data_IF_708340578763
#
_entry.id   IF_708340578763
#
_cell.length_a   1.000
_cell.length_b   1.000
_cell.length_c   1.000
_cell.angle_alpha   90.00
_cell.angle_beta   90.00
_cell.angle_gamma   90.00
#
_symmetry.space_group_name_H-M   'P 1'
#
loop_
_entity.id
_entity.type
_entity.pdbx_description
1 polymer ?
#
# COMPACT_ATOMS: atom_id res chain seq x y z
N UNK A 1 -23.40 -27.21 5.15
CA UNK A 1 -23.32 -25.53 4.93
C UNK A 1 -22.38 -24.84 4.53
N UNK A 2 -22.11 -23.33 4.97
CA UNK A 2 -21.25 -22.57 3.60
C UNK A 2 -20.51 -21.81 4.95
N UNK A 3 -19.30 -21.94 4.84
CA UNK A 3 -18.29 -21.42 5.15
C UNK A 3 -17.50 -20.26 4.79
N UNK A 4 -17.66 -19.05 5.17
CA UNK A 4 -16.54 -18.04 4.82
C UNK A 4 -15.17 -17.94 5.58
N UNK A 5 -14.30 -18.28 5.08
CA UNK A 5 -12.47 -17.97 5.23
C UNK A 5 -11.88 -17.13 4.57
N UNK A 6 -11.85 -15.81 6.02
CA UNK A 6 -11.11 -14.65 5.52
C UNK A 6 -9.82 -14.99 6.11
N UNK A 7 -8.34 -14.60 5.22
CA UNK A 7 -7.25 -14.85 5.84
C UNK A 7 -6.52 -13.75 5.25
N UNK A 8 -5.56 -13.19 6.21
CA UNK A 8 -4.62 -12.11 6.04
C UNK A 8 -3.13 -12.80 5.40
N UNK A 9 -2.66 -12.61 4.51
CA UNK A 9 -1.56 -12.93 3.57
C UNK A 9 -1.39 -14.58 3.90
N UNK A 10 -2.51 -15.19 3.77
CA UNK A 10 -2.08 -16.52 4.39
C UNK A 10 -3.17 -17.98 3.56
N UNK A 11 -3.78 -18.97 3.19
CA UNK A 11 -4.19 -19.18 2.41
C UNK A 11 -5.43 -18.43 1.50
N UNK A 12 -5.05 -18.84 0.39
CA UNK A 12 -4.81 -19.40 -0.36
C UNK A 12 -3.18 -19.01 -0.79
N UNK A 13 -2.75 -18.53 -0.69
CA UNK A 13 -1.19 -17.81 -1.20
C UNK A 13 0.07 -18.66 -0.87
N UNK A 14 0.63 -19.09 -1.28
CA UNK A 14 1.89 -19.95 -1.54
C UNK A 14 2.92 -19.49 0.12
N UNK A 15 2.67 -18.33 0.18
CA UNK A 15 3.71 -18.43 0.91
C UNK A 15 2.73 -17.26 2.43
N UNK A 16 2.93 -17.92 3.60
CA UNK A 16 2.57 -17.26 4.76
C UNK A 16 2.28 -18.40 6.01
N UNK A 17 2.43 -17.78 7.11
CA UNK A 17 2.82 -18.80 8.52
C UNK A 17 1.36 -19.29 8.62
N UNK A 18 0.40 -18.61 8.20
CA UNK A 18 -0.74 -19.05 8.54
C UNK A 18 -1.55 -20.34 7.24
N UNK A 19 -1.02 -20.07 6.42
CA UNK A 19 -1.26 -21.32 5.56
C UNK A 19 -1.70 -22.52 5.73
N UNK A 20 -0.63 -23.20 6.72
CA UNK A 20 -0.73 -24.79 6.12
C UNK A 20 -1.90 -24.85 7.52
N UNK A 21 -2.18 -24.24 8.35
CA UNK A 21 -3.12 -24.47 9.86
C UNK A 21 -4.68 -24.29 9.17
N UNK A 22 -4.72 -22.84 7.91
CA UNK A 22 -6.12 -22.96 6.98
C UNK A 22 -6.07 -24.04 5.97
N UNK A 23 -4.95 -24.46 5.21
CA UNK A 23 -5.29 -25.96 4.57
C UNK A 23 -6.04 -27.15 5.32
N UNK A 24 -5.01 -27.42 6.53
CA UNK A 24 -5.41 -28.26 7.11
C UNK A 24 -6.56 -28.20 7.49
N UNK A 25 -7.26 -27.04 8.18
CA UNK A 25 -8.56 -26.81 8.22
C UNK A 25 -9.56 -27.41 6.86
N UNK A 26 -9.18 -26.83 5.90
CA UNK A 26 -10.24 -26.99 4.94
C UNK A 26 -10.74 -28.24 4.35
N UNK A 27 -8.76 -28.96 4.15
CA UNK A 27 -9.06 -30.23 4.21
C UNK A 27 -9.73 -31.16 4.65
N UNK A 28 -10.03 -31.06 6.21
CA UNK A 28 -10.11 -31.80 7.41
C UNK A 28 -11.24 -31.31 7.34
N UNK A 29 -12.73 -30.88 6.57
CA UNK A 29 -13.63 -30.36 6.70
C UNK A 29 -14.75 -30.75 5.85
N UNK A 30 -14.49 -31.88 4.77
CA UNK A 30 -15.31 -31.72 3.65
C UNK A 30 -16.32 -31.91 3.28
N UNK A 31 -17.78 -31.69 4.38
CA UNK A 31 -18.55 -32.07 3.85
C UNK A 31 -19.18 -30.52 3.94
N UNK A 32 -18.33 -29.87 4.30
CA UNK A 32 -18.21 -27.75 4.18
C UNK A 32 -17.85 -26.97 3.22
N UNK A 33 -18.68 -26.38 2.41
CA UNK A 33 -18.03 -25.55 1.68
C UNK A 33 -17.61 -24.66 1.84
N UNK A 34 -16.13 -23.82 1.45
CA UNK A 34 -15.69 -22.96 1.77
C UNK A 34 -15.29 -21.72 0.55
N UNK A 35 -16.12 -20.64 0.84
CA UNK A 35 -15.31 -19.11 0.37
C UNK A 35 -14.22 -18.42 0.90
N UNK A 36 -13.76 -18.27 0.09
CA UNK A 36 -11.90 -17.97 0.72
C UNK A 36 -12.17 -16.17 0.57
N UNK A 37 -12.02 -15.37 1.47
CA UNK A 37 -11.66 -14.26 1.21
C UNK A 37 -10.11 -14.07 1.76
N UNK A 38 -8.95 -13.95 0.51
CA UNK A 38 -7.38 -13.79 0.41
C UNK A 38 -7.00 -12.43 0.49
N UNK A 39 -6.54 -11.84 1.42
CA UNK A 39 -6.37 -10.02 1.91
C UNK A 39 -4.43 -10.57 1.41
N UNK A 40 -3.82 -9.84 0.31
CA UNK A 40 -2.54 -10.08 0.34
C UNK A 40 -1.74 -8.53 0.60
N UNK A 41 -0.26 -9.11 0.85
CA UNK A 41 0.20 -8.13 1.54
C UNK A 41 1.30 -7.57 0.73
N UNK A 42 1.85 -8.35 -0.24
CA UNK A 42 2.33 -7.37 -1.11
C UNK A 42 2.36 -8.24 -2.79
N UNK A 43 2.64 -7.33 -3.67
CA UNK A 43 2.85 -7.66 -5.05
C UNK A 43 3.07 -9.22 -5.46
N UNK A 44 4.72 -9.52 -4.50
CA UNK A 44 5.49 -10.60 -4.79
C UNK A 44 4.76 -11.61 -4.19
N UNK A 45 4.12 -11.78 -3.05
CA UNK A 45 3.18 -12.73 -2.72
C UNK A 45 2.11 -13.06 -3.99
N UNK A 46 1.09 -12.35 -4.17
CA UNK A 46 0.08 -12.67 -5.65
C UNK A 46 0.77 -13.34 -6.85
N UNK A 47 2.18 -12.67 -6.77
CA UNK A 47 3.40 -13.21 -8.44
C UNK A 47 3.46 -15.07 -8.12
N UNK A 48 3.54 -15.02 -6.56
CA UNK A 48 4.28 -16.68 -6.15
C UNK A 48 3.02 -17.33 -6.41
N UNK A 49 1.69 -17.06 -6.96
CA UNK A 49 0.64 -18.25 -7.44
C UNK A 49 -0.19 -18.27 -5.66
N UNK A 50 -1.09 -19.28 -6.35
CA UNK A 50 -1.86 -20.26 -4.78
C UNK A 50 -1.32 -21.35 -4.99
N UNK A 51 -1.88 -22.34 -3.75
CA UNK A 51 -1.81 -23.80 -3.88
C UNK A 51 -3.20 -23.93 -4.44
N UNK A 52 -2.66 -25.93 -4.81
CA UNK A 52 -4.08 -26.40 -5.48
C UNK A 52 -4.92 -26.41 -4.10
N UNK A 53 -6.51 -25.76 -4.76
CA UNK A 53 -7.32 -25.65 -3.58
C UNK A 53 -8.08 -27.47 -4.05
N UNK A 54 -8.69 -27.26 -2.52
CA UNK A 54 -9.02 -28.61 -2.74
C UNK A 54 -10.66 -28.30 -3.24
N UNK A 55 -11.38 -29.57 -4.03
CA UNK A 55 -12.79 -29.24 -4.61
C UNK A 55 -13.86 -28.42 -3.77
N UNK A 56 -13.79 -28.50 -2.03
CA UNK A 56 -15.14 -28.04 -1.27
C UNK A 56 -14.29 -26.69 -1.82
N UNK A 57 -13.81 -25.75 -1.89
CA UNK A 57 -13.65 -24.33 -2.24
C UNK A 57 -14.07 -23.76 -3.70
N UNK A 58 -15.24 -23.43 -3.26
CA UNK A 58 -16.15 -23.18 -4.13
C UNK A 58 -16.05 -21.38 -4.96
N UNK A 59 -15.17 -20.94 -4.30
CA UNK A 59 -14.63 -19.00 -4.61
C UNK A 59 -13.71 -18.80 -4.07
N UNK A 60 -13.08 -18.15 -4.37
CA UNK A 60 -11.43 -17.12 -3.91
C UNK A 60 -11.84 -15.86 -4.37
N UNK A 61 -11.96 -14.79 -3.26
CA UNK A 61 -11.82 -13.75 -3.77
C UNK A 61 -10.40 -13.16 -2.97
N UNK A 62 -9.84 -12.16 -3.79
CA UNK A 62 -8.65 -11.74 -3.32
C UNK A 62 -9.16 -9.95 -3.02
N UNK A 63 -7.66 -9.34 -2.12
CA UNK A 63 -7.70 -8.09 -1.89
C UNK A 63 -6.72 -7.77 -1.59
N UNK A 64 -6.06 -7.24 -2.79
CA UNK A 64 -4.68 -6.57 -2.93
C UNK A 64 -4.71 -5.36 -1.28
N UNK A 65 -4.14 -5.36 0.19
CA UNK A 65 -4.09 -4.35 0.93
C UNK A 65 -2.60 -3.57 0.45
N UNK A 66 -1.54 -4.11 -0.30
CA UNK A 66 -0.53 -2.92 -0.66
C UNK A 66 -0.97 -2.05 -2.05
N UNK A 67 -2.10 -2.56 -2.49
CA UNK A 67 -2.54 -1.35 -3.59
C UNK A 67 -3.25 -0.27 -2.94
N UNK A 68 -3.04 0.91 -3.47
CA UNK A 68 -3.97 2.11 -3.04
C UNK A 68 -5.34 1.32 -3.42
N UNK A 69 -6.22 2.13 -2.62
CA UNK A 69 -7.92 1.84 -3.08
C UNK A 69 -8.37 2.70 -4.18
N UNK A 70 -7.24 2.74 -5.35
CA UNK A 70 -8.12 3.18 -6.92
C UNK A 70 -9.32 3.08 -7.01
N UNK A 71 -10.14 3.05 -6.18
CA UNK A 71 -11.67 3.10 -6.84
C UNK A 71 -11.69 1.99 -7.35
N UNK A 72 -11.41 0.79 -7.61
CA UNK A 72 -11.74 -0.40 -8.11
C UNK A 72 -11.61 -1.66 -7.08
N UNK A 73 -12.50 -1.25 -6.45
CA UNK A 73 -13.30 -2.69 -5.95
C UNK A 73 -14.37 -3.16 -7.11
N UNK A 74 -13.62 -3.57 -7.80
CA UNK A 74 -14.10 -5.15 -8.65
C UNK A 74 -12.87 -5.28 -9.62
N UNK A 75 -12.86 -6.42 -9.56
CA UNK A 75 -12.05 -7.10 -11.08
C UNK A 75 -12.98 -6.83 -12.25
N UNK A 76 -12.27 -7.00 -13.30
CA UNK A 76 -12.73 -7.08 -14.34
C UNK A 76 -12.17 -5.43 -15.19
N UNK A 77 -11.40 -5.75 -16.37
CA UNK A 77 -11.16 -5.31 -17.59
C UNK A 77 -11.54 -4.22 -17.81
N UNK A 78 -11.39 -3.00 -18.62
CA UNK A 78 -11.85 -1.70 -19.52
C UNK A 78 -12.43 -0.96 -19.05
N UNK A 79 -13.22 -0.73 -17.68
CA UNK A 79 -14.00 0.42 -16.90
C UNK A 79 -12.51 1.43 -16.27
N UNK A 80 -11.54 0.84 -16.18
CA UNK A 80 -10.58 2.11 -15.82
C UNK A 80 -10.31 2.69 -16.34
N UNK A 81 -10.33 1.87 -18.18
CA UNK A 81 -9.76 2.49 -19.48
C UNK A 81 -10.60 3.61 -19.29
N UNK A 82 -12.00 3.59 -19.58
CA UNK A 82 -13.34 4.58 -19.50
C UNK A 82 -13.35 5.55 -19.08
N UNK A 83 -12.71 5.11 -17.32
CA UNK A 83 -12.43 6.39 -16.76
C UNK A 83 -11.22 7.24 -16.87
N UNK A 84 -10.14 6.34 -17.48
CA UNK A 84 -8.90 7.30 -17.62
C UNK A 84 -9.28 7.83 -19.09
N UNK A 85 -9.84 7.60 -20.10
CA UNK A 85 -10.41 8.25 -20.83
C UNK A 85 -11.67 9.69 -20.84
N UNK A 86 -12.22 9.25 -20.12
CA UNK A 86 -13.78 10.35 -19.61
C UNK A 86 -13.48 11.30 -18.91
N UNK A 87 -12.61 10.82 -17.78
CA UNK A 87 -11.82 11.89 -16.89
C UNK A 87 -10.38 12.53 -16.80
N UNK A 88 -9.90 11.87 -18.26
CA UNK A 88 -8.28 12.28 -17.93
C UNK A 88 -7.43 11.04 -16.86
N UNK A 89 -7.30 9.87 -17.44
CA UNK A 89 -6.76 9.49 -16.29
C UNK A 89 -4.86 10.23 -16.11
N UNK A 90 -5.20 10.13 -14.37
CA UNK A 90 -4.44 10.56 -13.90
C UNK A 90 -4.62 12.58 -12.95
N UNK A 91 -6.04 12.32 -12.07
CA UNK A 91 -5.32 13.61 -11.16
C UNK A 91 -4.84 14.07 -10.67
N UNK A 92 -3.44 14.07 -11.75
CA UNK A 92 -2.53 14.30 -11.51
C UNK A 92 -2.51 16.06 -10.58
N UNK A 93 -1.72 15.88 -9.48
CA UNK A 93 -1.73 16.86 -8.53
C UNK A 93 -2.11 18.57 -9.29
N UNK A 94 -2.67 19.34 -9.27
CA UNK A 94 -2.58 20.83 -9.95
C UNK A 94 -1.44 21.35 -9.38
N UNK A 95 -1.05 22.76 -9.54
CA UNK A 95 0.12 23.22 -9.20
C UNK A 95 -0.05 23.28 -7.94
N UNK A 96 -0.93 24.09 -6.97
CA UNK A 96 -0.92 24.35 -5.73
C UNK A 96 -0.33 22.99 -5.10
N UNK A 97 -0.76 22.02 -5.17
CA UNK A 97 -1.20 20.86 -4.69
C UNK A 97 -0.02 19.92 -4.74
N UNK A 98 0.73 20.36 -5.97
CA UNK A 98 2.23 19.70 -6.42
C UNK A 98 3.08 20.71 -5.65
N UNK A 99 3.29 21.77 -5.24
CA UNK A 99 4.04 22.70 -4.13
C UNK A 99 3.99 22.07 -2.99
N UNK A 100 2.45 21.96 -2.06
CA UNK A 100 2.29 21.72 -1.17
C UNK A 100 3.14 20.01 -1.12
N UNK A 101 2.78 19.47 -1.95
CA UNK A 101 3.65 17.90 -1.93
C UNK A 101 5.10 17.30 -1.86
N UNK A 102 5.40 18.76 -2.69
CA UNK A 102 7.02 18.62 -2.68
C UNK A 102 7.26 19.39 -1.29
N UNK A 103 6.87 20.12 -0.80
CA UNK A 103 7.32 20.88 0.19
C UNK A 103 7.44 19.87 1.50
N UNK A 104 5.94 18.95 2.03
CA UNK A 104 5.85 18.16 2.85
C UNK A 104 6.41 16.90 2.50
N UNK A 105 7.08 16.52 1.63
CA UNK A 105 7.89 15.51 0.87
C UNK A 105 9.17 15.83 1.53
N UNK A 106 9.64 16.77 1.10
CA UNK A 106 11.35 17.51 1.39
C UNK A 106 11.22 17.84 2.66
N UNK A 107 9.97 18.29 3.79
CA UNK A 107 10.80 18.71 5.14
C UNK A 107 10.70 17.00 5.63
N UNK A 108 10.13 15.88 5.23
CA UNK A 108 9.81 14.42 5.92
C UNK A 108 11.25 13.76 5.28
N UNK A 109 11.39 13.72 4.41
CA UNK A 109 13.03 13.21 3.43
C UNK A 109 14.22 13.52 4.07
N UNK A 110 14.21 15.04 4.64
CA UNK A 110 15.25 16.04 5.30
C UNK A 110 14.99 15.22 6.93
N UNK A 111 14.39 15.21 7.41
CA UNK A 111 14.24 15.43 9.01
C UNK A 111 14.31 13.57 9.05
N UNK A 112 14.69 12.62 8.03
CA UNK A 112 14.21 10.94 8.25
C UNK A 112 16.13 10.75 7.65
N UNK A 113 16.13 12.01 6.93
CA UNK A 113 17.95 11.94 6.81
C UNK A 113 19.22 11.98 7.76
N UNK A 114 18.78 13.54 8.04
CA UNK A 114 19.48 14.52 8.80
C UNK A 114 18.85 13.49 10.59
N UNK A 115 19.50 12.75 11.44
CA UNK A 115 19.80 13.06 12.76
C UNK A 115 19.73 14.25 13.36
N UNK A 116 18.80 13.73 14.51
CA UNK A 116 19.07 15.34 15.62
C UNK A 116 20.97 15.32 16.28
N UNK A 117 20.66 16.39 16.38
CA UNK A 117 22.33 16.15 16.67
C UNK A 117 22.66 15.73 18.40
N UNK A 118 23.51 15.45 18.44
CA UNK A 118 24.02 14.09 19.77
C UNK A 118 23.61 15.55 21.05
N UNK A 119 22.80 14.88 21.83
CA UNK A 119 22.10 15.70 23.26
C UNK A 119 20.40 15.92 22.88
N UNK A 120 20.44 15.98 21.86
CA UNK A 120 18.14 16.12 21.97
C UNK A 120 17.82 14.99 22.29
N UNK A 121 16.48 15.31 23.06
CA UNK A 121 15.66 14.51 23.44
C UNK A 121 15.04 14.32 22.05
N UNK A 122 14.95 12.70 22.39
CA UNK A 122 13.61 12.41 21.08
C UNK A 122 12.34 13.02 21.45
N UNK A 123 12.10 13.84 20.39
CA UNK A 123 11.23 14.59 19.75
C UNK A 123 11.29 15.95 20.13
N UNK A 124 12.14 16.38 20.68
CA UNK A 124 12.31 17.74 21.30
C UNK A 124 13.11 18.93 20.14
N UNK A 125 13.92 18.01 18.59
CA UNK A 125 14.48 18.40 17.99
C UNK A 125 13.95 19.16 16.63
N UNK A 126 14.68 20.26 16.00
CA UNK A 126 14.37 20.74 14.53
C UNK A 126 13.69 19.32 13.71
N UNK A 127 14.32 18.43 13.77
CA UNK A 127 14.18 16.99 13.18
C UNK A 127 12.45 16.58 13.01
N UNK A 128 12.84 16.01 14.65
CA UNK A 128 10.99 16.24 14.37
C UNK A 128 9.52 16.88 14.54
N UNK A 129 10.10 18.02 14.49
CA UNK A 129 9.40 18.89 13.93
C UNK A 129 9.10 19.24 12.70
N UNK A 130 10.02 18.79 11.42
CA UNK A 130 10.19 18.86 10.26
C UNK A 130 9.40 17.26 9.97
N UNK A 131 9.63 16.32 11.05
CA UNK A 131 9.06 14.87 10.14
C UNK A 131 7.48 14.76 10.68
N UNK A 132 6.96 15.62 11.57
CA UNK A 132 5.51 16.40 12.18
C UNK A 132 5.11 16.69 11.01
N UNK A 133 5.48 18.04 10.70
CA UNK A 133 5.16 18.80 10.00
C UNK A 133 4.91 18.51 8.03
N UNK A 134 5.98 17.52 8.09
CA UNK A 134 5.97 16.63 6.68
C UNK A 134 4.92 15.29 6.27
N UNK A 135 5.10 14.54 7.55
CA UNK A 135 4.11 13.42 7.70
C UNK A 135 2.38 14.05 7.59
N UNK A 136 1.96 14.59 8.41
CA UNK A 136 0.80 15.44 8.56
C UNK A 136 0.37 16.27 7.46
N UNK A 137 1.03 16.71 7.06
CA UNK A 137 0.92 17.76 6.17
C UNK A 137 0.83 16.46 4.56
N UNK A 138 1.40 16.05 4.36
CA UNK A 138 1.21 14.80 3.43
C UNK A 138 -0.16 13.83 3.51
N UNK A 139 -0.47 13.11 4.87
CA UNK A 139 -1.56 12.72 5.11
C UNK A 139 -2.95 14.03 4.62
N UNK A 140 -2.81 14.69 5.44
CA UNK A 140 -4.08 16.27 4.79
C UNK A 140 -3.88 15.96 3.53
N UNK A 141 -2.82 16.42 2.89
CA UNK A 141 -2.75 16.20 1.01
C UNK A 141 -3.73 15.31 0.61
N UNK A 142 -3.27 13.73 0.94
CA UNK A 142 -4.22 12.99 0.95
C UNK A 142 -5.51 12.84 1.21
N UNK A 143 -6.12 12.89 2.35
CA UNK A 143 -7.73 13.32 2.48
C UNK A 143 -8.21 14.25 1.46
N UNK A 144 -7.62 15.41 1.34
CA UNK A 144 -7.82 16.66 0.45
C UNK A 144 -8.23 16.43 -0.70
N UNK A 145 -7.21 15.46 -1.78
CA UNK A 145 -7.13 15.73 -2.79
C UNK A 145 -7.22 13.51 -3.24
N UNK A 146 -6.69 12.89 -2.62
CA UNK A 146 -6.51 12.01 -2.56
C UNK A 146 -5.06 11.41 -3.93
N UNK A 147 -4.91 10.41 -4.50
CA UNK A 147 -3.93 10.16 -5.52
C UNK A 147 -2.31 10.37 -4.96
N UNK A 148 -2.11 10.67 -4.08
CA UNK A 148 -0.58 10.48 -2.66
C UNK A 148 -0.04 9.34 -3.25
N UNK A 149 -0.37 8.25 -3.65
CA UNK A 149 0.15 6.97 -4.29
C UNK A 149 0.86 7.24 -6.06
N UNK A 150 0.49 7.85 -6.57
CA UNK A 150 0.85 8.24 -7.85
C UNK A 150 2.14 9.25 -7.33
N UNK A 151 1.55 10.40 -6.56
CA UNK A 151 2.85 11.08 -6.36
C UNK A 151 4.10 10.61 -5.58
N UNK A 152 4.06 9.74 -4.87
CA UNK A 152 4.87 9.08 -4.36
C UNK A 152 5.99 7.97 -5.08
N UNK A 153 4.95 7.81 -6.69
CA UNK A 153 5.79 7.07 -7.75
C UNK A 153 6.62 8.02 -8.74
N UNK A 154 6.39 9.34 -8.37
CA UNK A 154 6.89 10.19 -9.04
C UNK A 154 8.63 10.28 -9.25
N UNK A 155 8.79 10.86 -10.54
CA UNK A 155 10.62 10.94 -10.16
C UNK A 155 10.95 11.95 -10.00
N UNK A 156 9.36 12.97 -9.14
CA UNK A 156 9.71 14.20 -7.78
C UNK A 156 10.18 13.61 -6.71
N UNK A 157 9.66 12.80 -6.34
CA UNK A 157 10.12 11.49 -5.27
C UNK A 157 11.19 11.45 -5.22
N UNK A 158 11.47 10.42 -5.98
CA UNK A 158 13.24 9.94 -6.33
C UNK A 158 13.91 11.26 -6.14
N UNK A 159 13.84 12.29 -6.85
CA UNK A 159 14.86 13.15 -6.78
C UNK A 159 15.00 13.74 -5.43
N UNK A 160 13.91 13.93 -4.12
CA UNK A 160 14.10 14.54 -3.34
C UNK A 160 14.68 13.63 -2.23
N UNK A 161 14.28 12.46 -2.22
CA UNK A 161 14.76 11.33 -1.69
C UNK A 161 16.73 11.41 -2.13
N UNK A 162 16.74 11.44 -3.30
CA UNK A 162 18.55 11.21 -3.74
C UNK A 162 18.96 12.54 -3.68
N UNK A 163 18.36 13.48 -3.27
CA UNK A 163 18.99 15.03 -2.49
C UNK A 163 19.08 15.08 -1.66
N UNK A 164 18.38 14.59 -0.78
CA UNK A 164 18.07 14.19 1.02
C UNK A 164 19.32 13.76 1.53
N UNK A 165 19.24 12.39 0.57
CA UNK A 165 20.50 11.04 0.65
C UNK A 165 21.52 11.55 0.75
N UNK A 166 21.60 11.89 -0.13
CA UNK A 166 23.35 12.81 -0.65
C UNK A 166 23.55 13.59 0.07
N UNK A 167 22.96 14.85 0.71
CA UNK A 167 23.44 15.52 1.46
C UNK A 167 23.50 15.11 3.08
N UNK A 168 23.40 14.02 3.20
CA UNK A 168 24.15 13.31 4.07
C UNK A 168 25.56 12.15 3.81
N UNK A 169 25.88 12.08 2.74
CA UNK A 169 27.13 11.55 2.77
C UNK A 169 28.46 12.13 2.04
N UNK A 170 28.05 13.21 2.65
CA UNK A 170 29.31 14.23 2.42
C UNK A 170 30.20 15.14 4.24
#
# INVERSE_FOLDING_TARGET
MRIGLLTDGGYPYATGESRLWCDRLVRGLPQHEFDLFALSRSAHQEAQGWVQLPYQVSRVRTAPLWTPEDGTLRGSGERGLLARLVTGGEQSYGRRARKRFTEHLTALATAVCTPDRAGTEAGEGPGAELFTAGLYGLAELARERGGLHLALRSETTVRILEAATRAHGT
#
